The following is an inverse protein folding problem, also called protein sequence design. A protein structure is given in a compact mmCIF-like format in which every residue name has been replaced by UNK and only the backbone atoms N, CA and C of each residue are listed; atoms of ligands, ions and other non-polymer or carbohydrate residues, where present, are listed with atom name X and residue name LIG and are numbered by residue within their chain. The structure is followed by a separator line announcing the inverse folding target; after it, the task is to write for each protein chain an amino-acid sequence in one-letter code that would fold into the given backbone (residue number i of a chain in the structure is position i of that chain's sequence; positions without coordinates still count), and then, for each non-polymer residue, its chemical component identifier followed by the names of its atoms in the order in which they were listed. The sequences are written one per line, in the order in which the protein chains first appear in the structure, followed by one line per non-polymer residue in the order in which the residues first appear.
data_IF_393176938080
#
_entry.id   IF_393176938080
#
_cell.length_a   1.000
_cell.length_b   1.000
_cell.length_c   1.000
_cell.angle_alpha   90.00
_cell.angle_beta   90.00
_cell.angle_gamma   90.00
#
_symmetry.space_group_name_H-M   'P 1'
#
loop_
_entity.id
_entity.type
_entity.pdbx_description
1 polymer ?
#
# COMPACT_ATOMS: atom_id res chain seq x y z
N UNK A 1 -23.01 -1.79 21.59
CA UNK A 1 -23.24 -2.20 20.15
C UNK A 1 -22.57 -2.21 19.56
N UNK A 2 -21.79 -3.33 18.70
CA UNK A 2 -21.25 -3.40 17.69
C UNK A 2 -22.25 -2.63 16.23
N UNK A 3 -21.52 -1.43 16.40
CA UNK A 3 -21.88 -0.63 14.79
C UNK A 3 -21.88 -2.06 13.33
N UNK A 4 -22.57 -2.55 13.10
CA UNK A 4 -22.23 -3.15 11.36
C UNK A 4 -21.66 -2.45 10.27
N UNK A 5 -21.21 -3.75 9.69
CA UNK A 5 -20.79 -3.15 8.46
C UNK A 5 -20.53 -1.57 7.77
N UNK A 6 -19.82 -0.99 7.59
CA UNK A 6 -20.06 0.66 7.44
C UNK A 6 -19.60 0.32 5.87
N UNK A 7 -20.37 1.13 4.52
CA UNK A 7 -20.17 1.28 3.57
C UNK A 7 -19.35 2.67 3.18
N UNK A 8 -17.80 2.52 3.13
CA UNK A 8 -16.88 3.64 3.26
C UNK A 8 -17.10 4.93 2.03
N UNK A 9 -17.52 3.55 0.79
CA UNK A 9 -18.13 4.95 -0.28
C UNK A 9 -19.34 5.54 -0.19
N UNK A 10 -20.07 5.00 0.63
CA UNK A 10 -21.15 6.30 0.96
C UNK A 10 -20.85 6.79 1.77
N UNK A 11 -20.04 6.78 2.57
CA UNK A 11 -20.01 8.31 3.57
C UNK A 11 -19.56 9.53 2.38
N UNK A 12 -20.20 10.51 3.32
CA UNK A 12 -20.09 11.53 3.11
C UNK A 12 -18.22 12.25 3.01
N UNK A 13 -17.75 12.68 1.66
CA UNK A 13 -16.38 12.74 1.71
C UNK A 13 -15.89 13.36 2.64
N UNK A 14 -16.43 14.54 3.01
CA UNK A 14 -16.00 15.30 4.20
C UNK A 14 -17.02 15.14 6.03
N UNK A 15 -17.22 14.11 5.81
CA UNK A 15 -18.11 13.93 6.96
C UNK A 15 -17.30 13.66 8.34
N UNK A 16 -17.51 13.33 9.27
CA UNK A 16 -17.19 13.33 10.52
C UNK A 16 -16.54 11.95 10.72
N UNK A 17 -17.12 11.13 10.45
CA UNK A 17 -17.57 9.75 9.45
C UNK A 17 -15.95 9.06 9.25
N UNK A 18 -16.15 9.65 7.77
CA UNK A 18 -15.14 9.13 7.12
C UNK A 18 -13.66 9.96 7.63
N UNK A 19 -13.72 10.94 8.15
CA UNK A 19 -12.46 11.53 8.84
C UNK A 19 -11.91 11.12 10.08
N UNK A 20 -12.73 10.27 10.40
CA UNK A 20 -12.07 9.71 12.02
C UNK A 20 -11.63 8.40 11.35
N UNK A 21 -11.82 7.70 10.08
CA UNK A 21 -11.27 6.53 9.71
C UNK A 21 -10.00 6.68 9.23
N UNK A 22 -10.12 7.89 7.99
CA UNK A 22 -8.93 8.61 7.61
C UNK A 22 -7.80 8.82 8.21
N UNK A 23 -6.45 8.39 8.24
CA UNK A 23 -5.53 8.37 8.69
C UNK A 23 -5.36 8.07 10.21
N UNK A 24 -6.36 7.79 10.66
CA UNK A 24 -6.35 6.68 12.20
C UNK A 24 -6.78 5.24 12.10
N UNK A 25 -7.57 4.80 10.90
CA UNK A 25 -8.17 3.47 11.17
C UNK A 25 -7.39 2.80 9.63
N UNK A 26 -7.31 3.84 9.04
CA UNK A 26 -6.72 3.45 7.49
C UNK A 26 -5.61 4.44 7.54
N UNK A 27 -4.70 3.96 7.11
CA UNK A 27 -3.07 4.81 6.68
C UNK A 27 -2.77 4.47 5.44
N UNK A 28 -2.43 5.85 4.53
CA UNK A 28 -2.18 5.49 2.98
C UNK A 28 -0.65 5.92 2.94
N UNK A 29 0.14 5.30 2.41
CA UNK A 29 1.49 5.87 1.92
C UNK A 29 1.29 6.05 0.28
N UNK A 30 1.78 7.36 0.14
CA UNK A 30 1.86 7.57 -1.64
C UNK A 30 2.43 7.63 -2.08
N UNK A 31 2.31 7.34 -3.62
CA UNK A 31 3.34 6.65 -4.61
C UNK A 31 4.69 7.95 -4.60
N UNK A 32 4.17 9.01 -4.39
CA UNK A 32 5.80 10.20 -4.38
C UNK A 32 5.93 10.82 -3.05
N UNK A 33 6.84 10.58 -1.99
CA UNK A 33 7.51 10.80 -1.22
C UNK A 33 7.60 12.19 -0.96
N UNK A 34 8.11 12.94 -1.96
CA UNK A 34 8.61 13.74 -2.30
C UNK A 34 7.33 15.30 -2.19
N UNK A 35 6.24 14.68 -2.95
CA UNK A 35 5.04 15.55 -2.95
C UNK A 35 4.15 15.17 -1.43
N UNK A 36 4.31 14.65 -0.86
CA UNK A 36 3.56 14.35 0.27
C UNK A 36 4.55 14.91 1.51
N UNK A 37 5.20 15.70 1.57
CA UNK A 37 5.65 16.28 2.53
C UNK A 37 5.69 17.67 2.47
N UNK A 38 5.38 18.56 2.89
CA UNK A 38 5.15 20.17 3.08
C UNK A 38 6.34 20.61 3.92
N UNK A 39 7.09 20.97 2.71
CA UNK A 39 9.11 22.01 2.63
C UNK A 39 9.09 22.45 3.87
N UNK A 40 7.85 23.46 4.38
CA UNK A 40 7.63 23.92 5.32
C UNK A 40 8.04 23.94 6.42
N UNK A 41 7.70 22.95 6.61
CA UNK A 41 7.54 21.97 8.34
C UNK A 41 8.51 20.75 8.36
N UNK A 42 8.92 20.87 9.74
CA UNK A 42 9.93 19.54 9.92
C UNK A 42 9.03 18.46 10.19
N UNK A 43 9.75 17.43 10.07
CA UNK A 43 9.31 16.05 10.29
C UNK A 43 8.01 15.58 11.24
N UNK A 44 8.69 16.29 12.41
CA UNK A 44 8.03 15.90 13.68
C UNK A 44 6.82 16.84 13.82
N UNK A 45 6.37 18.05 13.25
CA UNK A 45 5.48 18.63 13.13
C UNK A 45 4.44 18.07 12.11
N UNK A 46 4.63 17.34 11.02
CA UNK A 46 4.11 16.88 10.23
C UNK A 46 3.78 15.39 10.74
N UNK A 47 4.11 14.40 10.89
CA UNK A 47 3.62 13.20 12.37
C UNK A 47 3.11 13.71 13.44
N UNK A 48 3.51 14.64 14.11
CA UNK A 48 2.95 15.60 15.66
C UNK A 48 0.99 15.32 14.85
N UNK A 49 0.86 16.39 13.74
CA UNK A 49 -0.29 17.02 13.12
C UNK A 49 -1.58 15.55 12.93
N UNK A 50 -0.70 14.12 12.66
CA UNK A 50 -2.06 13.62 12.61
C UNK A 50 -2.48 13.27 14.12
N UNK A 51 -1.61 12.46 15.17
CA UNK A 51 -1.49 12.74 16.26
C UNK A 51 -2.85 13.60 17.42
N UNK A 52 -2.31 14.91 16.98
CA UNK A 52 -3.23 15.90 17.54
C UNK A 52 -4.84 16.11 16.90
N UNK A 53 -4.88 15.66 15.42
CA UNK A 53 -6.44 15.43 14.92
C UNK A 53 -6.91 13.88 15.59
N UNK A 54 -6.57 13.13 15.37
CA UNK A 54 -7.25 11.72 16.14
C UNK A 54 -6.65 10.81 17.54
N UNK A 55 -6.10 11.91 18.39
CA UNK A 55 -5.44 11.50 19.49
C UNK A 55 -6.10 12.72 20.57
N UNK A 56 -5.95 12.23 21.99
CA UNK A 56 -6.51 13.19 22.83
C UNK A 56 -5.02 13.17 23.74
N UNK A 57 -4.23 12.44 23.07
CA UNK A 57 -2.58 12.57 24.35
C UNK A 57 -2.38 14.27 24.42
N UNK A 58 -1.82 13.83 25.60
CA UNK A 58 -0.48 15.38 26.07
C UNK A 58 0.49 15.41 24.61
N UNK A 59 1.19 17.00 24.95
CA UNK A 59 2.52 16.72 24.10
C UNK A 59 3.52 16.68 24.29
N UNK A 60 3.51 15.74 25.64
CA UNK A 60 4.68 14.67 25.84
C UNK A 60 4.59 13.25 25.47
N UNK A 61 3.49 12.93 25.58
CA UNK A 61 3.04 10.95 24.89
C UNK A 61 3.06 11.41 23.44
N UNK A 62 2.55 12.32 22.86
CA UNK A 62 2.45 12.36 21.22
C UNK A 62 4.16 12.68 20.96
N UNK A 63 5.13 13.41 21.81
CA UNK A 63 6.30 13.37 21.34
C UNK A 63 7.30 11.81 21.12
N UNK A 64 6.64 11.33 22.83
CA UNK A 64 7.27 10.18 22.90
C UNK A 64 7.00 8.87 22.11
N UNK A 65 5.83 8.75 21.64
CA UNK A 65 5.03 8.16 20.43
C UNK A 65 5.79 8.31 19.31
N UNK A 66 5.88 8.93 18.87
CA UNK A 66 6.62 9.63 17.71
C UNK A 66 7.80 9.19 17.48
N UNK A 67 8.78 9.11 18.91
CA UNK A 67 10.10 8.57 18.74
C UNK A 67 10.30 7.16 18.63
N UNK A 68 9.11 6.72 19.08
CA UNK A 68 8.69 4.90 19.00
C UNK A 68 8.62 4.78 17.82
N UNK A 69 7.57 5.23 17.30
CA UNK A 69 7.37 5.22 15.57
C UNK A 69 8.71 5.32 14.93
N UNK A 70 9.57 6.63 14.92
CA UNK A 70 10.43 6.58 13.83
C UNK A 70 11.45 5.74 14.32
N UNK A 71 11.54 5.51 15.66
CA UNK A 71 12.46 4.18 15.91
C UNK A 71 11.97 2.96 14.89
N UNK A 72 10.92 2.44 15.02
CA UNK A 72 10.19 1.22 14.61
C UNK A 72 10.58 1.16 13.49
N UNK A 73 10.55 2.62 12.28
CA UNK A 73 10.54 2.36 11.06
C UNK A 73 12.56 2.63 10.50
N UNK A 74 13.32 2.44 11.88
CA UNK A 74 14.48 2.75 11.84
C UNK A 74 15.56 4.08 11.67
N UNK A 75 14.92 4.58 12.27
CA UNK A 75 16.15 5.99 12.65
C UNK A 75 16.77 5.57 14.14
N UNK A 76 17.85 5.71 13.83
CA UNK A 76 19.18 5.70 14.71
C UNK A 76 18.65 7.05 15.80
N UNK A 77 18.23 8.12 15.56
CA UNK A 77 18.04 9.50 16.34
C UNK A 77 16.95 9.76 15.79
N UNK A 78 15.64 9.33 16.84
CA UNK A 78 14.50 10.04 16.36
C UNK A 78 14.11 11.71 16.51
N UNK A 79 14.94 11.65 17.94
CA UNK A 79 15.08 12.94 18.55
C UNK A 79 15.56 13.93 17.85
N UNK A 80 16.42 13.71 16.73
CA UNK A 80 17.07 14.82 15.53
C UNK A 80 16.26 14.38 14.54
N UNK A 81 15.83 13.95 13.49
CA UNK A 81 14.81 13.59 12.89
C UNK A 81 13.66 14.66 13.14
N UNK A 82 12.81 14.47 14.03
CA UNK A 82 11.24 15.50 14.60
C UNK A 82 11.80 16.63 14.05
N UNK A 83 12.96 17.02 14.12
CA UNK A 83 13.60 18.99 13.69
C UNK A 83 14.40 19.23 12.62
N UNK A 84 14.38 17.89 11.81
CA UNK A 84 14.49 18.06 10.27
C UNK A 84 13.17 18.37 9.55
N UNK A 85 13.90 19.10 8.38
CA UNK A 85 13.28 19.38 7.28
C UNK A 85 13.23 18.31 6.35
N UNK A 86 12.23 17.79 5.79
CA UNK A 86 12.03 16.88 4.70
C UNK A 86 13.38 16.85 3.42
N UNK A 87 13.65 18.59 3.25
CA UNK A 87 15.07 18.44 2.12
C UNK A 87 16.25 17.80 2.63
N UNK A 88 16.56 17.73 3.77
CA UNK A 88 17.67 17.44 4.54
C UNK A 88 17.86 15.93 4.83
N UNK A 89 16.31 15.54 4.44
CA UNK A 89 16.44 13.97 4.13
C UNK A 89 17.05 13.33 2.97
N UNK A 90 17.56 11.79 2.71
CA UNK A 90 17.39 11.20 1.60
C UNK A 90 16.24 10.47 1.30
N UNK A 91 16.60 10.21 -0.13
CA UNK A 91 14.98 9.69 -0.37
C UNK A 91 14.33 8.47 0.41
N UNK A 92 15.35 7.79 0.42
CA UNK A 92 15.07 6.13 1.37
C UNK A 92 14.74 6.68 3.14
N UNK A 93 14.96 7.84 3.67
CA UNK A 93 14.71 8.27 4.88
C UNK A 93 13.84 8.98 4.85
N UNK A 94 13.29 9.77 3.80
CA UNK A 94 11.53 10.04 3.22
C UNK A 94 10.81 9.19 3.28
N UNK A 95 11.03 8.25 2.65
CA UNK A 95 10.38 6.97 2.44
C UNK A 95 9.87 6.22 4.09
N UNK A 96 10.58 6.22 4.58
CA UNK A 96 10.67 5.77 5.96
C UNK A 96 9.53 6.79 7.07
N UNK A 97 10.21 8.12 6.87
CA UNK A 97 9.26 8.75 7.48
C UNK A 97 7.71 9.05 7.24
N UNK A 98 7.85 8.87 6.02
CA UNK A 98 6.03 8.74 5.21
C UNK A 98 5.87 7.88 6.00
N UNK A 99 6.44 6.58 6.37
CA UNK A 99 6.11 4.91 6.76
C UNK A 99 5.68 5.46 7.94
N UNK A 100 6.22 6.23 8.60
CA UNK A 100 6.28 6.72 10.10
C UNK A 100 4.88 7.72 10.21
N UNK A 101 4.65 8.84 9.41
CA UNK A 101 3.67 9.11 9.46
C UNK A 101 2.27 8.48 9.19
N UNK A 102 2.39 7.55 8.35
CA UNK A 102 1.50 6.56 8.03
C UNK A 102 1.11 5.72 8.91
N UNK A 103 1.35 5.38 9.85
CA UNK A 103 1.47 4.22 11.19
C UNK A 103 1.42 4.90 12.27
N UNK A 104 1.73 6.25 12.51
CA UNK A 104 1.62 7.22 13.42
C UNK A 104 0.96 6.60 14.78
N UNK A 105 -1.15 6.31 13.93
CA UNK A 105 -2.37 6.17 14.91
C UNK A 105 -2.56 4.60 14.89
N UNK A 106 -1.42 3.87 14.20
CA UNK A 106 -1.64 2.68 14.66
C UNK A 106 -2.76 1.53 13.78
N UNK A 107 -3.02 1.96 12.23
CA UNK A 107 -3.98 1.93 11.52
C UNK A 107 -4.49 0.16 11.53
N UNK A 108 -5.63 -0.40 11.38
CA UNK A 108 -5.85 -1.32 11.16
C UNK A 108 -5.64 -1.89 9.81
N UNK A 109 -5.43 -1.51 8.91
CA UNK A 109 -5.31 -1.15 7.13
C UNK A 109 -4.18 -0.36 7.11
N UNK A 110 -2.84 -0.44 5.89
CA UNK A 110 -2.53 0.26 5.62
C UNK A 110 -2.07 0.16 3.96
N UNK A 111 -2.33 1.24 3.01
CA UNK A 111 -2.86 1.32 1.54
C UNK A 111 -1.20 1.80 1.14
N UNK A 112 -0.45 0.61 0.47
CA UNK A 112 0.93 0.95 0.46
C UNK A 112 0.72 1.76 -1.22
N UNK A 113 0.44 2.75 -1.77
CA UNK A 113 0.67 2.90 -3.01
C UNK A 113 2.14 3.23 -4.13
N UNK A 114 2.56 2.07 -4.45
CA UNK A 114 4.09 2.06 -5.09
C UNK A 114 4.55 2.59 -3.95
N UNK A 115 4.94 2.05 -3.01
CA UNK A 115 6.09 2.72 -2.10
C UNK A 115 7.35 2.45 -2.27
N UNK A 116 7.77 2.07 -3.32
CA UNK A 116 9.16 1.73 -3.56
C UNK A 116 9.40 2.92 -5.17
N UNK A 117 8.51 3.46 -5.65
CA UNK A 117 9.49 4.06 -6.90
C UNK A 117 10.16 5.10 -6.76
N UNK A 118 10.81 5.43 -7.37
CA UNK A 118 12.05 6.54 -7.84
C UNK A 118 13.23 5.79 -6.40
N UNK A 119 13.27 4.55 -6.07
CA UNK A 119 14.15 4.33 -4.91
C UNK A 119 14.95 3.14 -5.63
N UNK A 120 16.23 3.28 -5.46
CA UNK A 120 17.02 2.07 -6.40
C UNK A 120 16.80 0.70 -5.58
N UNK A 121 17.14 0.16 -6.08
CA UNK A 121 16.59 -1.45 -5.88
C UNK A 121 16.96 -1.89 -4.32
N UNK A 122 18.36 -1.43 -4.03
CA UNK A 122 18.60 -1.82 -3.09
C UNK A 122 17.75 -1.52 -1.71
N UNK A 123 17.51 0.03 -1.85
CA UNK A 123 16.72 0.55 -0.87
C UNK A 123 14.96 -0.13 -0.64
N UNK A 124 14.58 -0.20 -2.35
CA UNK A 124 13.22 -0.72 -2.59
C UNK A 124 13.27 -2.43 -1.70
N UNK A 125 14.69 -3.11 -1.73
CA UNK A 125 14.21 -3.96 -1.11
C UNK A 125 14.36 -3.65 0.62
N UNK A 126 14.88 -3.02 0.79
CA UNK A 126 14.90 -2.24 2.31
C UNK A 126 13.86 -2.15 2.84
N UNK A 127 12.60 -1.12 2.28
CA UNK A 127 11.85 -0.89 2.40
C UNK A 127 10.25 -1.88 2.15
N UNK A 128 10.48 -3.18 1.30
CA UNK A 128 9.26 -3.71 1.06
C UNK A 128 9.79 -4.88 3.11
N UNK A 129 10.84 -5.02 3.01
CA UNK A 129 11.23 -5.89 4.08
C UNK A 129 10.49 -4.82 4.99
N UNK A 130 11.16 -3.76 5.55
CA UNK A 130 10.72 -3.27 6.54
C UNK A 130 8.77 -3.19 6.48
N UNK A 131 7.64 -2.65 5.46
CA UNK A 131 6.49 -2.99 5.68
C UNK A 131 6.46 -4.31 6.09
N UNK A 132 6.72 -5.85 5.30
CA UNK A 132 6.53 -6.46 6.10
C UNK A 132 6.63 -7.27 7.03
N UNK A 133 7.74 -6.59 7.90
CA UNK A 133 7.96 -6.30 9.10
C UNK A 133 7.35 -6.31 10.00
N UNK A 134 6.75 -4.91 10.05
CA UNK A 134 6.08 -3.71 10.39
C UNK A 134 4.26 -4.19 10.07
N UNK A 135 4.07 -4.92 9.32
CA UNK A 135 2.49 -5.78 8.73
C UNK A 135 2.49 -6.89 10.11
N UNK A 136 3.58 -7.45 10.37
CA UNK A 136 3.47 -9.06 11.26
C UNK A 136 3.95 -8.29 12.53
N UNK A 137 4.72 -7.26 13.14
CA UNK A 137 4.85 -6.47 14.64
C UNK A 137 3.23 -6.14 15.00
N UNK A 138 2.97 -5.38 13.59
CA UNK A 138 1.69 -3.89 14.28
C UNK A 138 -0.08 -4.87 14.29
N UNK A 139 0.40 -6.06 13.48
CA UNK A 139 -0.62 -7.12 13.40
C UNK A 139 -1.77 -6.54 12.28
N UNK A 140 -1.69 -5.36 11.12
CA UNK A 140 -2.11 -4.75 10.57
C UNK A 140 -2.15 -5.41 9.02
N UNK A 141 -3.27 -4.94 8.63
CA UNK A 141 -3.38 -5.44 6.95
C UNK A 141 -2.90 -4.52 6.27
N UNK A 142 -2.62 -5.06 4.93
CA UNK A 142 -2.06 -3.91 3.94
C UNK A 142 -2.21 -4.82 2.65
N UNK A 143 -2.65 -3.17 2.24
CA UNK A 143 -2.76 -3.33 0.51
C UNK A 143 -2.07 -2.72 -0.27
N UNK A 144 -1.34 -3.52 -1.11
CA UNK A 144 -0.07 -3.01 -1.70
C UNK A 144 -0.52 -2.62 -3.45
N UNK A 145 -0.17 -1.90 -3.56
CA UNK A 145 -0.57 -1.54 -5.01
C UNK A 145 1.30 -1.06 -6.06
N UNK A 146 0.63 -1.82 -7.13
CA UNK A 146 2.42 -1.83 -7.66
C UNK A 146 2.31 -2.54 -8.67
N UNK A 147 3.11 -2.67 -10.09
CA UNK A 147 3.39 -3.01 -11.29
C UNK A 147 4.54 -3.78 -11.43
N UNK A 148 4.94 -4.00 -9.78
CA UNK A 148 6.87 -4.93 -10.21
C UNK A 148 5.72 -6.48 -9.43
N UNK A 149 5.92 -6.87 -10.50
CA UNK A 149 5.46 -8.75 -10.47
C UNK A 149 6.82 -9.04 -9.26
N UNK A 150 7.65 -8.71 -9.47
CA UNK A 150 8.12 -9.41 -8.46
C UNK A 150 7.92 -9.33 -7.15
N UNK A 151 7.71 -8.07 -6.79
CA UNK A 151 7.63 -7.48 -5.47
C UNK A 151 6.45 -8.10 -4.97
N UNK A 152 5.23 -8.00 -5.96
CA UNK A 152 4.27 -9.14 -5.51
C UNK A 152 4.26 -10.58 -5.73
N UNK A 153 5.27 -11.28 -5.78
CA UNK A 153 5.61 -12.93 -5.94
C UNK A 153 6.27 -13.22 -4.59
N UNK A 154 6.96 -12.18 -4.13
CA UNK A 154 7.55 -12.23 -2.36
C UNK A 154 6.94 -11.71 -1.62
N UNK A 155 5.52 -11.00 -1.68
CA UNK A 155 5.08 -10.43 -0.66
C UNK A 155 3.72 -10.38 -0.47
N UNK A 156 3.04 -10.65 -1.47
CA UNK A 156 1.36 -10.93 -1.61
C UNK A 156 1.24 -12.11 -0.94
N UNK A 157 0.08 -12.52 -0.17
CA UNK A 157 -0.69 -13.31 0.02
C UNK A 157 -2.14 -13.53 -1.43
N UNK A 158 -2.64 -12.64 -1.77
CA UNK A 158 -3.82 -12.85 -2.30
C UNK A 158 -3.07 -11.64 -3.47
N UNK A 159 -3.81 -11.60 -4.38
CA UNK A 159 -3.37 -11.14 -5.87
C UNK A 159 -4.90 -10.58 -6.71
N UNK A 160 -5.16 -9.24 -6.90
CA UNK A 160 -6.11 -8.66 -7.68
C UNK A 160 -5.47 -8.11 -9.21
N UNK A 161 -5.40 -8.56 -10.50
CA UNK A 161 -5.04 -8.01 -11.28
C UNK A 161 -6.01 -6.54 -11.72
N UNK A 162 -5.81 -5.42 -12.29
CA UNK A 162 -6.54 -4.24 -12.51
C UNK A 162 -6.17 -4.13 -14.58
N UNK A 163 -6.77 -3.73 -14.80
CA UNK A 163 -7.00 -3.30 -16.31
C UNK A 163 -7.85 -2.44 -16.61
N UNK A 164 -7.66 -0.91 -16.82
CA UNK A 164 -8.68 -0.14 -17.23
C UNK A 164 -9.77 0.45 -16.15
N UNK A 165 -9.51 -0.04 -15.12
CA UNK A 165 -10.51 0.23 -13.85
C UNK A 165 -11.41 -1.51 -13.69
N UNK A 166 -11.27 -2.25 -14.35
CA UNK A 166 -11.58 -3.47 -13.70
C UNK A 166 -11.03 -4.95 -13.36
N UNK A 167 -11.38 -5.47 -12.54
CA UNK A 167 -10.62 -6.81 -12.22
C UNK A 167 -10.76 -7.84 -12.93
N UNK A 168 -9.34 -7.96 -13.94
CA UNK A 168 -9.47 -9.06 -14.70
C UNK A 168 -8.84 -10.12 -14.02
N UNK A 169 -8.42 -10.31 -13.16
CA UNK A 169 -8.48 -11.81 -12.23
C UNK A 169 -7.99 -11.73 -10.75
N UNK A 170 -8.18 -12.09 -10.03
CA UNK A 170 -7.65 -12.06 -8.48
C UNK A 170 -8.07 -13.45 -8.09
N UNK A 171 -6.93 -13.91 -7.03
CA UNK A 171 -6.46 -15.62 -6.68
C UNK A 171 -5.33 -15.31 -5.75
N UNK A 172 -4.90 -16.18 -4.90
CA UNK A 172 -3.53 -16.63 -4.22
C UNK A 172 -2.40 -16.31 -5.38
N UNK A 173 -1.27 -16.02 -4.64
CA UNK A 173 0.31 -15.69 -6.07
C UNK A 173 0.30 -16.73 -6.49
N UNK A 174 0.29 -17.87 -6.19
CA UNK A 174 0.46 -19.15 -7.04
C UNK A 174 -1.26 -19.26 -7.76
N UNK A 175 -1.29 -18.99 -7.88
CA UNK A 175 -2.75 -19.05 -8.87
C UNK A 175 -2.59 -18.09 -9.87
N UNK A 176 -2.00 -16.73 -9.93
CA UNK A 176 -1.40 -16.26 -10.11
C UNK A 176 -0.25 -15.67 -11.46
N UNK A 177 0.19 -17.07 -10.86
CA UNK A 177 1.94 -16.53 -11.42
C UNK A 177 2.10 -17.96 -12.06
N UNK A 178 1.62 -19.32 -11.36
CA UNK A 178 1.48 -20.62 -11.99
C UNK A 178 0.42 -20.82 -12.82
N UNK A 179 -0.77 -20.69 -12.67
CA UNK A 179 -2.21 -21.13 -13.92
C UNK A 179 -2.58 -19.92 -14.14
N UNK A 180 -2.43 -18.59 -14.55
CA UNK A 180 -3.01 -17.56 -14.90
C UNK A 180 -4.05 -17.66 -16.01
N UNK A 181 -5.22 -17.24 -16.01
CA UNK A 181 -6.20 -17.87 -16.52
C UNK A 181 -6.41 -16.61 -17.77
N UNK A 182 -6.67 -15.80 -17.23
CA UNK A 182 -6.74 -14.41 -17.85
C UNK A 182 -5.83 -13.90 -19.16
N UNK A 183 -6.39 -13.40 -20.53
CA UNK A 183 -5.29 -13.59 -21.46
C UNK A 183 -4.77 -12.13 -21.07
N UNK A 184 -5.28 -11.07 -20.50
CA UNK A 184 -4.51 -10.19 -20.01
C UNK A 184 -3.19 -10.53 -19.48
N UNK A 185 -3.28 -11.13 -18.13
CA UNK A 185 -2.68 -12.30 -17.12
C UNK A 185 -1.49 -12.78 -18.16
N UNK A 186 -2.02 -13.44 -18.61
CA UNK A 186 -0.82 -14.07 -19.89
C UNK A 186 0.21 -13.71 -20.57
N UNK A 187 -0.77 -12.71 -21.31
CA UNK A 187 0.67 -11.01 -21.67
C UNK A 187 0.59 -10.89 -20.94
N UNK A 188 0.83 -10.17 -19.93
CA UNK A 188 1.60 -9.53 -18.78
C UNK A 188 3.07 -10.41 -18.65
N UNK A 189 2.61 -11.74 -18.16
CA UNK A 189 3.57 -12.75 -17.63
C UNK A 189 5.04 -12.95 -18.92
N UNK A 190 4.05 -12.94 -20.36
CA UNK A 190 5.09 -13.12 -21.69
C UNK A 190 5.91 -11.60 -22.02
N UNK A 191 5.42 -10.77 -21.10
CA UNK A 191 5.87 -9.45 -21.63
C UNK A 191 7.18 -9.25 -20.43
N UNK A 192 7.10 -9.75 -19.62
CA UNK A 192 8.65 -9.94 -18.21
C UNK A 192 9.56 -10.80 -18.51
N UNK A 193 11.05 -10.05 -18.56
CA UNK A 193 12.32 -11.26 -19.05
C UNK A 193 12.08 -11.98 -17.79
N UNK A 194 12.43 -13.21 -18.03
CA UNK A 194 12.61 -14.53 -17.06
C UNK A 194 14.10 -14.90 -17.77
N UNK A 195 14.76 -15.22 -16.58
CA UNK A 195 16.36 -15.73 -16.74
C UNK A 195 16.37 -17.33 -17.80
N UNK A 196 15.24 -17.69 -17.95
CA UNK A 196 15.68 -18.67 -18.97
C UNK A 196 15.49 -18.54 -20.27
N UNK A 197 15.40 -16.90 -20.61
CA UNK A 197 15.69 -16.60 -21.94
C UNK A 197 16.68 -17.19 -22.74
N UNK A 198 16.34 -17.18 -24.11
CA UNK A 198 17.28 -17.55 -24.87
C UNK A 198 18.50 -16.39 -25.53
N UNK A 199 19.58 -16.57 -25.88
CA UNK A 199 20.26 -15.48 -26.25
C UNK A 199 19.47 -14.57 -27.78
N UNK A 200 18.83 -13.89 -28.38
CA UNK A 200 18.19 -13.20 -29.46
C UNK A 200 16.82 -13.38 -29.14
N UNK A 201 15.75 -14.25 -28.33
CA UNK A 201 14.65 -14.38 -28.11
C UNK A 201 14.18 -12.69 -27.28
N UNK A 202 13.01 -12.13 -28.45
CA UNK A 202 12.59 -11.31 -28.38
C UNK A 202 11.24 -11.08 -27.50
N UNK A 203 11.25 -10.29 -26.36
CA UNK A 203 9.79 -10.17 -25.52
C UNK A 203 8.66 -9.89 -26.34
N UNK A 204 7.86 -10.20 -26.05
CA UNK A 204 6.47 -9.93 -26.87
C UNK A 204 6.04 -8.52 -25.84
N UNK A 205 5.89 -7.33 -26.58
CA UNK A 205 5.32 -6.52 -26.09
C UNK A 205 3.89 -6.63 -25.85
N UNK A 206 3.22 -6.32 -25.06
CA UNK A 206 1.62 -6.22 -24.29
C UNK A 206 0.68 -6.09 -25.95
N UNK A 207 1.31 -4.74 -26.49
CA UNK A 207 0.56 -4.55 -27.78
C UNK A 207 0.47 -5.21 -28.63
N UNK A 208 1.51 -6.05 -28.97
CA UNK A 208 2.08 -7.11 -30.04
C UNK A 208 1.17 -8.46 -29.35
N UNK A 209 0.64 -8.79 -28.19
CA UNK A 209 -0.54 -9.77 -27.99
C UNK A 209 -1.69 -9.28 -28.35
N UNK A 210 -2.13 -10.08 -29.36
CA UNK A 210 -3.48 -9.99 -30.01
C UNK A 210 -4.98 -10.53 -28.69
N UNK A 211 -5.01 -9.64 -27.93
CA UNK A 211 -5.48 -9.87 -27.19
C UNK A 211 -7.18 -8.83 -27.59
N UNK A 212 -7.68 -9.87 -27.80
CA UNK A 212 -9.16 -9.60 -28.22
C UNK A 212 -10.27 -8.20 -27.90
N UNK A 213 -9.81 -7.03 -28.03
CA UNK A 213 -11.00 -6.57 -27.05
C UNK A 213 -12.09 -6.94 -26.66
N UNK A 214 -13.27 -7.60 -27.29
CA UNK A 214 -14.10 -8.20 -27.46
C UNK A 214 -13.96 -9.10 -25.70
N UNK A 215 -12.95 -9.88 -25.77
CA UNK A 215 -12.16 -11.14 -24.52
C UNK A 215 -11.86 -10.24 -23.41
N UNK A 216 -11.42 -9.35 -23.66
CA UNK A 216 -10.56 -7.96 -22.77
C UNK A 216 -12.20 -7.53 -21.96
N UNK A 217 -13.15 -7.36 -22.52
CA UNK A 217 -14.75 -7.02 -22.07
C UNK A 217 -15.13 -8.23 -21.26
N UNK A 218 -15.39 -8.96 -20.27
CA UNK A 218 -14.96 -9.98 -20.05
C UNK A 218 -16.82 -10.37 -20.01
N UNK A 219 -16.58 -11.34 -20.77
CA UNK A 219 -18.11 -12.46 -20.25
C UNK A 219 -17.90 -12.34 -18.78
N UNK A 220 -18.68 -12.15 -18.25
CA UNK A 220 -18.80 -12.18 -16.89
C UNK A 220 -18.39 -13.41 -16.60
N UNK A 221 -17.36 -13.82 -16.27
CA UNK A 221 -17.21 -15.17 -16.02
C UNK A 221 -18.00 -15.49 -14.64
N UNK A 222 -18.22 -16.64 -14.57
CA UNK A 222 -19.38 -17.68 -14.04
C UNK A 222 -18.68 -17.22 -12.64
N UNK A 223 -19.66 -16.21 -12.10
CA UNK A 223 -19.63 -16.42 -10.58
C UNK A 223 -18.41 -16.28 -9.79
N UNK A 224 -17.76 -15.56 -9.69
CA UNK A 224 -17.80 -14.72 -8.28
C UNK A 224 -19.23 -14.51 -7.79
N UNK A 225 -19.62 -15.27 -7.08
CA UNK A 225 -21.17 -15.62 -6.39
C UNK A 225 -21.57 -13.95 -6.27
N UNK A 226 -22.48 -13.53 -7.12
CA UNK A 226 -22.69 -12.36 -6.89
C UNK A 226 -23.63 -12.44 -5.49
N UNK A 227 -23.53 -12.51 -4.53
CA UNK A 227 -24.12 -12.44 -3.58
C UNK A 227 -24.04 -10.83 -3.26
N UNK A 228 -25.53 -10.13 -3.23
CA UNK A 228 -25.01 -8.86 -2.87
C UNK A 228 -24.41 -8.38 -1.91
N UNK A 229 -23.42 -8.18 -1.69
CA UNK A 229 -22.72 -7.61 -0.68
C UNK A 229 -21.58 -6.98 -0.78
N UNK A 230 -20.90 -6.46 0.31
CA UNK A 230 -19.63 -5.49 -0.48
C UNK A 230 -18.53 -5.82 -0.66
N UNK A 231 -17.77 -5.07 -1.70
CA UNK A 231 -16.60 -5.65 -2.40
C UNK A 231 -15.70 -5.78 -1.02
N UNK A 232 -15.29 -4.96 -0.56
CA UNK A 232 -14.60 -5.29 1.17
C UNK A 232 -15.58 -5.28 1.96
N UNK A 233 -15.32 -6.83 2.79
CA UNK A 233 -16.02 -6.61 4.30
C UNK A 233 -15.16 -6.74 5.48
N UNK A 234 -15.14 -5.65 6.01
CA UNK A 234 -14.10 -5.67 7.29
C UNK A 234 -14.58 -6.02 8.63
N UNK A 235 -14.49 -6.95 8.58
CA UNK A 235 -14.92 -7.93 9.64
C UNK A 235 -13.74 -7.77 11.09
N UNK A 236 -14.68 -7.20 12.36
CA UNK A 236 -13.61 -7.83 13.45
C UNK A 236 -12.34 -6.79 13.33
N UNK A 237 -12.28 -5.52 12.84
CA UNK A 237 -11.34 -5.09 13.49
C UNK A 237 -11.45 -3.99 15.10
N UNK A 238 -11.43 -4.83 16.42
CA UNK A 238 -11.11 -4.15 17.27
C UNK A 238 -9.89 -3.91 17.71
N UNK A 239 -9.92 -2.82 18.48
CA UNK A 239 -8.78 -2.47 18.97
C UNK A 239 -8.68 -2.92 20.54
N UNK A 240 -7.79 -3.96 20.69
CA UNK A 240 -7.48 -4.01 21.73
C UNK A 240 -6.34 -3.05 22.42
#
# INVERSE_FOLDING_TARGET
AAAGPVDLLQLPKDGREIRSIRGNRIGLIFQEPMTSFSPLHTIGNQIDEALRIHSILSPAERAEKMYETLDLVGFSNPKKVVNMYPFELSGGMRQRAMIAMALICRPALLIADEPTTALDVTIQAQILKLLRDLQSRLNMSMLLITHDLGVVANIADEVAVIYQGEIMEAGTVDDIFKAPAHPYLKGLMAAVPHFDMKPGERLKALREINIDHESLVGKKTAAVNKTPGPLLTVDNISKT
#
